data_IF_573732172349
#
_entry.id   IF_573732172349
#
_cell.length_a   1.000
_cell.length_b   1.000
_cell.length_c   1.000
_cell.angle_alpha   90.00
_cell.angle_beta   90.00
_cell.angle_gamma   90.00
#
_symmetry.space_group_name_H-M   'P 1'
#
loop_
_entity.id
_entity.type
_entity.pdbx_description
1 polymer ?
#
# COMPACT_ATOMS: atom_id res chain seq x y z
N UNK A 1 -2.18 26.82 22.90
CA UNK A 1 -0.89 26.07 22.31
C UNK A 1 -1.40 25.67 20.59
N UNK A 2 -0.44 26.49 19.49
CA UNK A 2 -1.09 26.45 18.40
C UNK A 2 0.18 25.44 17.41
N UNK A 3 0.55 24.57 18.18
CA UNK A 3 1.11 23.28 17.86
C UNK A 3 -0.01 22.40 17.10
N UNK A 4 0.64 21.59 16.06
CA UNK A 4 0.16 20.60 15.66
C UNK A 4 0.17 19.50 16.38
N UNK A 5 -0.58 18.29 16.45
CA UNK A 5 -0.37 16.93 16.64
C UNK A 5 0.16 16.03 15.09
N UNK A 6 0.58 14.86 15.32
CA UNK A 6 0.67 14.05 13.90
C UNK A 6 -0.16 13.96 13.07
N UNK A 7 -0.40 13.93 11.82
CA UNK A 7 -1.88 14.08 11.31
C UNK A 7 -2.24 12.30 10.96
N UNK A 8 -3.37 12.23 11.29
CA UNK A 8 -4.29 10.79 10.72
C UNK A 8 -4.53 11.13 9.49
N UNK A 9 -3.42 10.51 8.62
CA UNK A 9 -4.03 10.45 6.41
C UNK A 9 -4.67 9.10 6.97
N UNK A 10 -6.04 8.71 6.70
CA UNK A 10 -5.61 6.83 5.91
C UNK A 10 -4.97 7.04 4.62
N UNK A 11 -4.74 5.39 4.93
CA UNK A 11 -3.27 4.71 3.83
C UNK A 11 -2.66 5.41 4.02
N UNK A 12 -2.31 5.78 4.80
CA UNK A 12 -0.78 6.83 4.57
C UNK A 12 0.35 6.19 5.71
N UNK A 13 1.43 5.86 5.04
CA UNK A 13 2.64 5.28 5.75
C UNK A 13 3.42 6.41 6.12
N UNK A 14 3.73 6.18 7.76
CA UNK A 14 4.27 6.83 8.31
C UNK A 14 6.13 6.17 8.35
N UNK A 15 6.92 6.50 8.04
CA UNK A 15 8.38 6.08 8.15
C UNK A 15 8.96 6.00 9.41
N UNK A 16 8.79 7.71 10.32
CA UNK A 16 9.29 7.53 11.51
C UNK A 16 7.83 7.32 12.21
N UNK A 17 8.88 7.22 14.06
CA UNK A 17 7.91 7.77 14.96
C UNK A 17 7.62 9.02 15.17
N UNK A 18 6.17 9.80 14.95
CA UNK A 18 5.69 10.80 14.60
C UNK A 18 5.82 11.25 16.05
N UNK A 19 6.21 12.95 15.91
CA UNK A 19 6.94 13.21 17.13
C UNK A 19 5.46 13.66 17.53
N UNK A 20 5.61 13.46 19.17
CA UNK A 20 4.73 13.65 20.02
C UNK A 20 3.71 15.58 19.49
N UNK A 21 4.41 16.65 19.52
CA UNK A 21 3.52 17.50 18.78
C UNK A 21 4.81 18.35 17.30
N UNK A 22 4.17 19.28 16.57
CA UNK A 22 4.66 20.14 16.01
C UNK A 22 4.54 21.43 16.11
N UNK A 23 5.96 22.55 15.75
CA UNK A 23 5.37 23.33 15.68
C UNK A 23 4.82 24.72 14.71
N UNK A 24 4.66 25.35 15.02
CA UNK A 24 4.09 26.22 13.62
C UNK A 24 5.23 26.25 12.54
N UNK A 25 4.61 26.44 11.35
CA UNK A 25 5.55 26.47 10.23
C UNK A 25 6.05 25.13 10.26
N UNK A 26 6.32 23.79 10.68
CA UNK A 26 6.95 22.90 10.78
C UNK A 26 6.26 22.12 9.45
N UNK A 27 6.96 21.26 8.42
CA UNK A 27 6.38 20.84 7.19
C UNK A 27 6.54 19.15 7.51
N UNK A 28 6.28 18.36 7.12
CA UNK A 28 6.60 17.00 7.04
C UNK A 28 5.99 16.87 5.38
N UNK A 29 6.51 15.33 5.19
CA UNK A 29 6.10 14.86 4.05
C UNK A 29 5.55 13.51 4.32
N UNK A 30 4.42 13.53 3.40
CA UNK A 30 3.26 12.35 3.30
C UNK A 30 3.74 11.18 2.59
N UNK A 31 4.18 10.58 2.80
CA UNK A 31 3.85 8.78 1.77
C UNK A 31 2.59 8.08 1.76
N UNK A 32 2.42 7.64 1.18
CA UNK A 32 0.85 6.54 0.86
C UNK A 32 1.32 4.78 1.05
N UNK A 33 0.31 4.65 1.22
CA UNK A 33 0.85 2.46 1.55
C UNK A 33 0.67 2.16 0.27
N UNK A 34 1.03 1.21 0.07
CA UNK A 34 1.24 0.72 -1.43
C UNK A 34 0.11 0.47 -1.89
N UNK A 35 -0.31 0.79 -3.13
CA UNK A 35 -1.49 0.79 -3.65
C UNK A 35 -2.53 2.20 -3.74
N UNK A 36 -1.83 3.01 -3.55
CA UNK A 36 -2.03 4.30 -2.61
C UNK A 36 -1.50 5.38 -3.50
N UNK A 37 -2.01 6.80 -3.78
CA UNK A 37 -1.30 7.62 -4.21
C UNK A 37 -1.89 8.99 -3.74
N UNK A 38 -0.94 10.07 -3.65
CA UNK A 38 -1.65 11.69 -3.43
C UNK A 38 -1.90 11.88 -4.61
N UNK A 39 -3.03 12.41 -5.13
CA UNK A 39 -3.28 13.52 -6.68
C UNK A 39 -3.49 14.94 -6.32
N UNK A 40 -2.75 15.32 -5.52
CA UNK A 40 -2.14 16.72 -5.96
C UNK A 40 -0.51 17.12 -6.07
N UNK A 41 -1.12 18.17 -6.51
CA UNK A 41 0.72 18.61 -7.21
C UNK A 41 1.85 18.12 -6.12
N UNK A 42 1.66 17.97 -5.13
CA UNK A 42 2.69 18.38 -3.70
C UNK A 42 1.95 16.94 -2.73
N UNK A 43 2.84 16.37 -2.04
CA UNK A 43 3.14 15.31 -0.49
C UNK A 43 3.23 16.43 0.63
N UNK A 44 3.63 17.15 0.85
CA UNK A 44 3.67 18.60 1.99
C UNK A 44 3.12 18.82 2.30
N UNK A 45 3.02 18.84 4.03
CA UNK A 45 2.15 19.52 4.78
C UNK A 45 2.73 20.61 5.73
N UNK A 46 2.19 21.61 6.00
CA UNK A 46 2.61 22.79 6.84
C UNK A 46 1.61 22.92 7.79
N UNK A 47 2.11 22.77 9.18
CA UNK A 47 1.43 23.13 10.67
C UNK A 47 1.31 24.72 10.36
N UNK A 48 0.14 25.10 10.61
CA UNK A 48 -0.30 26.33 11.17
C UNK A 48 -1.60 26.52 12.13
N UNK A 49 -1.39 27.18 12.96
CA UNK A 49 -2.52 27.51 13.84
C UNK A 49 -2.65 26.08 14.50
N UNK A 50 -2.15 25.18 14.88
CA UNK A 50 -2.68 23.84 15.18
C UNK A 50 -3.11 22.90 14.09
N UNK A 51 -3.62 23.21 12.93
CA UNK A 51 -3.80 22.21 12.09
C UNK A 51 -3.02 21.97 10.90
N UNK A 52 -3.33 21.51 10.25
CA UNK A 52 -2.49 20.89 9.32
C UNK A 52 -2.88 21.32 7.68
N UNK A 53 -2.02 21.84 6.59
CA UNK A 53 -2.37 22.86 5.49
C UNK A 53 -1.47 21.91 4.58
N UNK A 54 -1.69 22.04 3.09
CA UNK A 54 -2.78 21.89 2.72
C UNK A 54 -3.41 20.51 3.63
N UNK A 55 -4.68 20.01 3.24
CA UNK A 55 -4.82 18.33 3.96
C UNK A 55 -4.70 17.91 2.82
N UNK A 56 -4.16 16.46 3.11
CA UNK A 56 -3.67 15.69 1.94
C UNK A 56 -4.84 14.48 2.42
N UNK A 57 -4.78 13.83 1.33
CA UNK A 57 -5.44 12.44 1.26
C UNK A 57 -4.78 11.24 0.24
N UNK A 58 -4.37 10.29 0.88
CA UNK A 58 -4.27 9.30 0.03
C UNK A 58 -5.37 7.85 -0.91
N UNK A 59 -5.49 8.57 -1.97
CA UNK A 59 -6.63 7.81 -2.69
C UNK A 59 -5.97 5.90 -3.63
N UNK A 60 -6.24 5.44 -3.46
CA UNK A 60 -6.25 4.28 -4.87
C UNK A 60 -5.87 4.80 -5.83
N UNK A 61 -4.93 3.81 -5.96
CA UNK A 61 -4.22 4.43 -7.55
C UNK A 61 -4.64 3.48 -8.80
N UNK A 62 -5.49 3.90 -9.43
CA UNK A 62 -5.86 3.85 -10.76
C UNK A 62 -5.22 2.18 -11.74
N UNK A 63 -3.84 1.88 -11.37
CA UNK A 63 -3.44 0.73 -11.81
C UNK A 63 -3.51 -0.04 -10.43
N UNK A 64 -3.93 -0.08 -9.26
CA UNK A 64 -3.57 -0.81 -8.30
C UNK A 64 -4.43 -2.07 -9.02
N UNK A 65 -4.11 -3.37 -8.05
CA UNK A 65 -4.94 -4.12 -7.56
C UNK A 65 -5.65 -4.71 -6.69
N UNK A 66 -7.10 -5.07 -6.85
CA UNK A 66 -7.30 -5.77 -5.56
C UNK A 66 -6.85 -6.82 -5.17
N UNK A 67 -7.30 -6.97 -3.92
CA UNK A 67 -6.86 -8.69 -3.55
C UNK A 67 -7.12 -9.77 -4.67
N UNK A 68 -5.99 -10.91 -5.10
CA UNK A 68 -6.03 -11.43 -5.73
C UNK A 68 -6.96 -12.86 -5.78
N UNK A 69 -8.20 -13.23 -6.95
CA UNK A 69 -9.05 -13.72 -6.68
C UNK A 69 -8.22 -15.24 -5.80
N UNK A 70 -8.92 -16.13 -5.74
CA UNK A 70 -8.45 -17.27 -5.07
C UNK A 70 -7.64 -18.05 -6.36
N UNK A 71 -6.70 -18.14 -6.07
CA UNK A 71 -5.99 -19.38 -6.85
C UNK A 71 -6.40 -20.39 -6.06
N UNK A 72 -7.02 -22.17 -7.22
CA UNK A 72 -7.06 -23.49 -6.84
C UNK A 72 -5.90 -23.86 -5.92
N UNK A 73 -6.05 -24.60 -5.03
CA UNK A 73 -4.64 -25.40 -4.46
C UNK A 73 -3.88 -25.04 -4.45
N UNK A 74 -3.88 -23.11 -4.07
CA UNK A 74 -2.98 -22.81 -3.81
C UNK A 74 -2.57 -21.46 -2.70
N UNK A 75 -1.65 -21.46 -1.77
CA UNK A 75 -1.37 -20.27 -0.54
C UNK A 75 -0.53 -19.14 -0.69
N UNK A 76 -1.35 -18.00 -0.87
CA UNK A 76 -0.33 -16.80 -0.73
C UNK A 76 0.76 -16.66 0.12
N UNK A 77 2.34 -17.08 0.30
CA UNK A 77 3.55 -16.91 1.14
C UNK A 77 4.51 -15.91 1.37
N UNK A 78 3.93 -14.81 0.38
CA UNK A 78 5.00 -13.53 0.34
C UNK A 78 4.88 -12.67 1.31
N UNK A 79 3.84 -12.53 1.69
CA UNK A 79 2.83 -11.61 2.62
C UNK A 79 1.53 -11.94 3.07
N UNK A 80 1.27 -10.92 4.01
CA UNK A 80 0.09 -11.33 4.33
C UNK A 80 -0.73 -10.68 3.80
N UNK A 81 -2.86 -11.10 3.10
CA UNK A 81 -3.11 -10.36 2.57
C UNK A 81 -3.53 -8.92 2.90
N UNK A 82 -3.99 -8.04 2.01
CA UNK A 82 -4.53 -6.97 2.05
C UNK A 82 -5.23 -7.01 1.13
N UNK A 83 -6.35 -5.76 1.12
CA UNK A 83 -7.74 -5.12 -0.47
C UNK A 83 -7.14 -4.63 -1.09
N UNK A 84 -5.87 -3.87 -1.16
CA UNK A 84 -5.22 -3.02 -2.09
C UNK A 84 -3.94 -3.51 -2.48
N UNK A 85 -3.36 -3.33 -3.66
CA UNK A 85 -1.88 -3.52 -3.87
C UNK A 85 -1.49 -2.88 -5.00
N UNK A 86 0.00 -2.23 -5.17
CA UNK A 86 0.41 -1.06 -5.93
C UNK A 86 0.63 -2.11 -7.21
N UNK A 87 0.85 -1.48 -8.13
CA UNK A 87 1.23 -1.66 -9.49
C UNK A 87 2.51 -2.47 -9.58
N UNK A 88 2.99 -3.30 -10.23
CA UNK A 88 4.26 -4.41 -10.27
C UNK A 88 4.32 -5.19 -8.85
N UNK A 89 3.42 -5.15 -7.73
CA UNK A 89 3.78 -5.88 -6.33
C UNK A 89 3.59 -7.67 -7.12
N UNK A 90 4.23 -8.01 -6.24
CA UNK A 90 4.49 -9.41 -6.46
C UNK A 90 4.14 -10.42 -5.48
N UNK A 91 3.48 -11.09 -5.36
CA UNK A 91 2.92 -12.09 -4.90
C UNK A 91 2.97 -14.07 -5.20
N UNK A 92 3.71 -14.14 -3.91
CA UNK A 92 4.79 -15.92 -4.72
C UNK A 92 3.62 -16.63 -3.73
N UNK A 93 3.02 -17.58 -4.01
CA UNK A 93 2.39 -18.46 -3.85
C UNK A 93 2.57 -19.72 -3.89
N UNK A 94 2.52 -20.81 -3.03
CA UNK A 94 2.96 -22.22 -3.12
C UNK A 94 1.56 -23.28 -3.40
N UNK A 95 1.66 -24.24 -3.73
CA UNK A 95 0.73 -25.21 -4.00
C UNK A 95 0.48 -26.19 -2.83
N UNK A 96 -0.34 -26.11 -2.57
CA UNK A 96 -1.31 -27.45 -1.41
C UNK A 96 -0.53 -28.63 -1.55
N UNK A 97 -0.69 -29.37 -0.31
CA UNK A 97 0.48 -30.45 -0.24
C UNK A 97 -0.88 -31.82 -1.33
N UNK A 98 -0.02 -32.55 -2.34
CA UNK A 98 -0.96 -33.16 -3.30
C UNK A 98 -1.12 -32.86 -4.88
N UNK A 99 -0.69 -30.82 -4.71
CA UNK A 99 -0.61 -30.71 -6.03
C UNK A 99 0.27 -30.40 -6.49
N UNK A 100 0.26 -30.02 -8.00
CA UNK A 100 1.70 -29.65 -8.29
C UNK A 100 1.33 -29.11 -9.57
N UNK A 101 2.59 -28.10 -10.14
CA UNK A 101 2.05 -27.59 -11.38
C UNK A 101 3.38 -28.07 -12.29
N UNK A 102 3.44 -27.77 -13.53
CA UNK A 102 4.43 -28.62 -14.36
C UNK A 102 5.93 -27.99 -14.02
N UNK A 103 5.82 -26.82 -13.19
CA UNK A 103 6.93 -26.11 -13.67
C UNK A 103 7.68 -26.12 -11.81
N UNK A 104 7.39 -26.71 -10.97
CA UNK A 104 7.60 -26.67 -9.23
C UNK A 104 6.60 -26.57 -8.22
N UNK A 105 6.89 -25.81 -7.16
CA UNK A 105 6.29 -26.02 -6.11
C UNK A 105 5.34 -24.05 -5.61
N UNK A 106 6.87 -23.47 -5.65
CA UNK A 106 6.75 -21.95 -5.74
C UNK A 106 6.17 -21.31 -6.90
N UNK A 107 5.64 -20.63 -7.18
CA UNK A 107 4.74 -19.73 -8.20
C UNK A 107 4.08 -18.21 -7.87
N UNK A 108 4.04 -17.56 -8.97
CA UNK A 108 4.43 -16.03 -8.98
C UNK A 108 2.92 -15.13 -9.40
N UNK A 109 2.35 -14.26 -8.90
CA UNK A 109 1.30 -13.86 -9.94
C UNK A 109 1.85 -11.95 -9.77
N UNK A 110 1.93 -11.45 -10.42
CA UNK A 110 2.12 -9.83 -10.45
C UNK A 110 1.16 -9.21 -10.47
N UNK A 111 0.81 -7.80 -9.74
CA UNK A 111 -0.50 -6.98 -10.17
C UNK A 111 0.19 -6.20 -11.00
N UNK A 112 -0.19 -5.86 -12.43
CA UNK A 112 -0.71 -4.96 -13.82
C UNK A 112 -1.14 -4.27 -14.61
N UNK A 113 -1.07 -2.99 -14.08
CA UNK A 113 -2.56 -2.37 -15.01
C UNK A 113 -3.90 -2.58 -13.79
N UNK A 114 -3.66 -2.90 -12.85
CA UNK A 114 -5.14 -2.87 -12.10
C UNK A 114 -5.70 -4.80 -12.32
N UNK A 115 -4.79 -5.46 -12.96
CA UNK A 115 -5.03 -6.63 -13.10
C UNK A 115 -4.39 -7.61 -12.42
N UNK A 116 -4.16 -9.13 -11.68
CA UNK A 116 -3.48 -10.15 -11.33
C UNK A 116 -2.89 -10.65 -12.73
N UNK A 117 -1.41 -11.06 -13.19
CA UNK A 117 -1.47 -11.37 -14.71
C UNK A 117 -0.25 -12.73 -14.02
N UNK A 118 0.04 -13.75 -14.71
CA UNK A 118 1.24 -14.66 -14.88
C UNK A 118 0.50 -16.00 -13.37
N UNK A 119 -0.69 -15.79 -12.59
CA UNK A 119 -1.22 -17.26 -11.93
C UNK A 119 -1.40 -17.98 -12.87
N UNK A 120 -0.68 -19.26 -12.32
CA UNK A 120 -1.39 -20.64 -13.02
C UNK A 120 -1.56 -21.47 -11.78
N UNK A 121 -3.06 -21.99 -12.05
CA UNK A 121 -3.40 -23.34 -11.49
C UNK A 121 -2.71 -23.71 -10.70
N UNK A 122 -2.30 -24.81 -9.42
CA UNK A 122 -1.88 -25.66 -8.91
C UNK A 122 -3.07 -26.90 -9.48
#
# INVERSE_FOLDING_TARGET
SSSCFPPAIENAKYEEAQRGSYDNDDTIEVACEDGFVIKSHSNRIQCSNGRWHPLLVCERSDNACDAPGKIPHAVIISQEPKEVYGNNTQLEYQCENGYTTGQGHNRRTTCQDGAWTGAQPC
#
